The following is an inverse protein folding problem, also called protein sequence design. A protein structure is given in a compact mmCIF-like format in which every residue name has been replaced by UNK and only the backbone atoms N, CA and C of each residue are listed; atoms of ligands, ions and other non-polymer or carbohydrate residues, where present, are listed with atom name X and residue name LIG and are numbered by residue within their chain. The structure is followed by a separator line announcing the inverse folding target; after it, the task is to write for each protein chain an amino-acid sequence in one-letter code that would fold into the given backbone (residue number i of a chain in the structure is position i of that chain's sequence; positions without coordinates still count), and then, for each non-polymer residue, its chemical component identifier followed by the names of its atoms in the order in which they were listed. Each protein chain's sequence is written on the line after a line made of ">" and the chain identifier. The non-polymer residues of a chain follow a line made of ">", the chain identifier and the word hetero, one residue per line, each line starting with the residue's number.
data_IF_474660924230
#
_entry.id   IF_474660924230
#
_cell.length_a   1.000
_cell.length_b   1.000
_cell.length_c   1.000
_cell.angle_alpha   90.00
_cell.angle_beta   90.00
_cell.angle_gamma   90.00
#
_symmetry.space_group_name_H-M   'P 1'
#
loop_
_entity.id
_entity.type
_entity.pdbx_description
1 polymer ?
#
# COMPACT_ATOMS: atom_id res chain seq x y z
N UNK A 1 -44.50 13.51 72.22
CA UNK A 1 -45.31 14.08 70.76
C UNK A 1 -44.36 14.20 69.51
N UNK A 2 -44.33 13.19 68.91
CA UNK A 2 -45.12 13.07 67.63
C UNK A 2 -44.27 13.24 66.59
N UNK A 3 -44.18 12.54 65.18
CA UNK A 3 -43.52 11.54 64.37
C UNK A 3 -43.24 12.16 63.36
N UNK A 4 -42.03 11.72 62.43
CA UNK A 4 -41.52 11.28 61.18
C UNK A 4 -42.35 11.71 59.96
N UNK A 5 -41.10 11.66 58.67
CA UNK A 5 -41.23 12.22 57.33
C UNK A 5 -42.52 11.56 56.52
N UNK A 6 -42.96 12.13 55.05
CA UNK A 6 -42.07 12.71 54.17
C UNK A 6 -42.37 13.62 53.64
N UNK A 7 -41.63 13.58 52.10
CA UNK A 7 -42.28 13.61 50.80
C UNK A 7 -41.11 14.30 50.11
N UNK A 8 -41.64 13.64 48.49
CA UNK A 8 -40.96 13.05 47.51
C UNK A 8 -40.90 13.22 46.15
N UNK A 9 -40.12 13.91 44.96
CA UNK A 9 -40.03 13.97 44.11
C UNK A 9 -39.80 15.09 43.03
N UNK A 10 -39.64 15.54 42.20
CA UNK A 10 -38.80 14.95 41.14
C UNK A 10 -38.02 15.51 40.60
N UNK A 11 -36.67 14.71 39.72
CA UNK A 11 -35.84 15.17 38.50
C UNK A 11 -36.88 15.53 37.54
N UNK A 12 -36.95 16.89 36.75
CA UNK A 12 -37.49 16.56 35.44
C UNK A 12 -36.16 17.33 34.33
N UNK A 13 -35.68 17.16 33.51
CA UNK A 13 -35.15 17.08 32.20
C UNK A 13 -35.53 17.91 31.21
N UNK A 14 -35.19 19.11 30.94
CA UNK A 14 -35.50 19.63 29.69
C UNK A 14 -34.18 19.80 28.62
N UNK A 15 -34.69 18.88 27.82
CA UNK A 15 -33.75 18.98 26.46
C UNK A 15 -34.33 20.17 25.72
N UNK A 16 -33.20 21.32 25.80
CA UNK A 16 -33.15 22.16 24.75
C UNK A 16 -32.35 22.00 23.55
N UNK A 17 -32.32 21.32 22.56
CA UNK A 17 -31.37 21.12 21.34
C UNK A 17 -30.41 22.70 20.96
N UNK A 18 -29.01 22.23 21.64
CA UNK A 18 -28.05 23.13 21.05
C UNK A 18 -27.57 22.56 19.93
N UNK A 19 -28.43 23.30 18.75
CA UNK A 19 -27.25 23.35 17.18
C UNK A 19 -26.10 23.79 17.61
N UNK A 20 -25.09 22.45 17.28
CA UNK A 20 -23.32 23.08 17.74
C UNK A 20 -23.29 23.09 15.87
N UNK A 21 -22.61 24.31 15.93
CA UNK A 21 -22.07 24.95 14.58
C UNK A 21 -20.69 24.41 14.13
N UNK A 22 -20.84 23.61 13.17
CA UNK A 22 -19.72 22.83 12.94
C UNK A 22 -17.88 23.03 13.10
N UNK A 23 -17.23 21.99 13.77
CA UNK A 23 -15.94 22.27 14.01
C UNK A 23 -15.15 22.61 12.98
N UNK A 24 -14.63 24.06 13.07
CA UNK A 24 -13.41 24.30 12.55
C UNK A 24 -12.30 23.69 13.68
N UNK A 25 -12.16 22.72 13.78
CA UNK A 25 -11.13 22.28 15.34
C UNK A 25 -10.61 21.24 14.43
N UNK A 26 -9.69 21.07 13.36
CA UNK A 26 -8.47 19.92 13.06
C UNK A 26 -7.69 20.57 12.28
N UNK A 27 -7.25 21.86 12.38
CA UNK A 27 -6.05 21.97 11.54
C UNK A 27 -4.83 22.61 12.51
N UNK A 28 -3.59 21.54 12.89
CA UNK A 28 -2.57 21.65 14.05
C UNK A 28 -2.26 23.01 13.64
N UNK A 29 -2.70 23.89 14.54
CA UNK A 29 -2.02 25.48 14.43
C UNK A 29 -0.36 24.98 14.78
N UNK A 30 0.65 24.71 14.26
CA UNK A 30 1.41 24.39 13.91
C UNK A 30 2.22 26.55 14.21
N UNK A 31 2.41 26.82 15.09
CA UNK A 31 2.59 27.88 15.58
C UNK A 31 4.28 28.17 16.06
N UNK A 32 4.54 28.76 14.86
CA UNK A 32 5.95 29.02 14.77
C UNK A 32 6.84 29.66 15.88
N UNK A 33 7.63 30.06 16.44
CA UNK A 33 8.05 30.00 17.67
C UNK A 33 9.21 30.93 17.99
N UNK A 34 9.90 32.08 17.55
CA UNK A 34 11.47 32.55 17.72
C UNK A 34 11.49 33.10 18.92
N UNK A 35 12.97 32.58 19.28
CA UNK A 35 13.04 33.39 20.75
C UNK A 35 14.47 34.10 20.12
N UNK A 36 14.18 35.40 21.17
CA UNK A 36 15.38 36.34 20.88
C UNK A 36 15.91 36.95 22.05
N UNK A 37 17.01 37.37 22.23
CA UNK A 37 17.12 38.55 22.97
C UNK A 37 17.24 40.02 22.99
N UNK A 38 16.48 40.44 23.72
CA UNK A 38 16.49 42.40 23.72
C UNK A 38 16.63 43.03 24.94
N UNK A 39 17.53 43.68 24.83
CA UNK A 39 18.28 44.74 26.54
C UNK A 39 18.37 43.36 27.58
N UNK A 40 19.14 42.46 27.23
CA UNK A 40 19.34 41.86 28.20
C UNK A 40 18.57 40.30 28.81
N UNK A 41 16.99 40.18 28.13
CA UNK A 41 16.01 39.75 28.50
C UNK A 41 15.88 38.71 27.24
N UNK A 42 15.35 37.07 27.40
CA UNK A 42 14.76 36.41 26.74
C UNK A 42 13.38 37.07 26.22
N UNK A 43 13.24 36.91 24.86
CA UNK A 43 12.05 37.53 24.45
C UNK A 43 11.53 36.51 23.66
N UNK A 44 9.80 36.33 23.37
CA UNK A 44 9.55 35.32 22.50
C UNK A 44 8.43 35.90 21.31
N UNK A 45 8.67 35.33 19.93
CA UNK A 45 7.47 35.80 19.06
C UNK A 45 6.74 34.63 18.65
N UNK A 46 5.86 34.95 18.76
CA UNK A 46 4.90 33.51 17.77
C UNK A 46 4.07 33.54 16.56
N UNK A 47 4.27 33.37 15.48
CA UNK A 47 3.88 33.58 14.17
C UNK A 47 2.97 32.48 13.94
N UNK A 48 1.93 32.80 12.75
CA UNK A 48 1.51 31.98 12.24
C UNK A 48 1.69 31.21 10.77
N UNK A 49 2.58 31.47 10.26
CA UNK A 49 3.26 31.46 9.19
C UNK A 49 5.54 31.20 9.50
N UNK A 50 5.72 29.70 8.76
CA UNK A 50 7.44 30.01 9.18
C UNK A 50 8.19 30.78 8.42
N UNK A 51 7.60 31.25 6.93
CA UNK A 51 8.19 32.46 6.26
C UNK A 51 7.97 33.61 7.08
N UNK A 52 7.11 34.26 8.32
CA UNK A 52 7.22 35.14 8.57
C UNK A 52 8.17 34.89 10.15
N UNK A 53 8.46 33.54 10.33
CA UNK A 53 8.97 33.69 11.56
C UNK A 53 11.14 33.65 10.87
N UNK A 54 10.93 33.12 9.93
CA UNK A 54 12.32 32.89 9.38
C UNK A 54 12.82 34.39 9.05
N UNK A 55 11.92 35.32 8.45
CA UNK A 55 12.45 37.07 7.84
C UNK A 55 12.64 37.33 9.42
N UNK A 56 12.10 37.46 10.95
CA UNK A 56 12.16 37.93 12.05
C UNK A 56 13.10 37.36 12.42
N UNK A 57 13.24 35.91 12.58
CA UNK A 57 14.79 35.15 13.00
C UNK A 57 15.75 36.08 12.45
N UNK A 58 16.34 36.31 11.37
CA UNK A 58 16.71 36.81 10.12
C UNK A 58 16.80 38.42 10.48
N UNK A 59 16.30 39.19 10.65
CA UNK A 59 16.35 40.51 10.99
C UNK A 59 16.81 40.78 12.63
N UNK A 60 16.73 39.46 13.55
CA UNK A 60 16.76 39.66 14.69
C UNK A 60 18.22 38.87 14.85
N UNK A 61 18.86 38.38 14.42
CA UNK A 61 20.03 37.50 13.97
C UNK A 61 20.33 37.38 13.23
N UNK A 62 21.66 38.38 12.27
CA UNK A 62 21.96 38.11 11.17
C UNK A 62 22.66 37.14 10.75
N UNK A 63 23.07 36.11 12.13
CA UNK A 63 23.92 35.20 11.69
C UNK A 63 22.81 33.59 11.99
N UNK A 64 21.53 33.89 12.02
CA UNK A 64 20.69 32.79 11.49
C UNK A 64 20.45 31.73 10.46
N UNK A 65 21.02 31.01 10.48
CA UNK A 65 21.00 29.62 9.52
C UNK A 65 19.58 28.72 10.32
N UNK A 66 19.11 28.34 9.13
CA UNK A 66 18.32 26.92 9.60
C UNK A 66 19.24 26.18 9.75
N UNK A 67 18.56 24.74 10.64
CA UNK A 67 19.77 23.47 11.08
C UNK A 67 20.28 22.68 9.84
N UNK A 68 21.47 23.48 9.93
CA UNK A 68 22.59 22.87 8.65
C UNK A 68 21.60 21.26 8.21
N UNK A 69 21.49 20.54 8.87
CA UNK A 69 21.11 18.91 9.29
C UNK A 69 19.84 18.89 8.31
N UNK A 70 18.61 20.20 8.77
CA UNK A 70 17.64 20.19 7.54
C UNK A 70 17.96 20.81 6.21
N UNK A 71 19.01 21.42 6.01
CA UNK A 71 19.56 21.87 4.53
C UNK A 71 20.18 20.47 3.85
N UNK A 72 20.97 19.73 4.08
CA UNK A 72 21.80 18.98 4.07
C UNK A 72 20.82 17.76 3.60
N UNK A 73 19.76 17.33 4.59
CA UNK A 73 18.64 16.31 3.98
C UNK A 73 17.30 17.00 3.24
N UNK A 74 17.43 18.62 3.26
CA UNK A 74 16.60 18.60 1.37
C UNK A 74 17.33 18.81 0.81
N UNK A 75 18.42 19.04 0.71
CA UNK A 75 19.62 19.19 -0.73
C UNK A 75 19.53 17.99 -0.78
N UNK A 76 19.70 16.38 -0.55
CA UNK A 76 20.35 15.59 -0.28
C UNK A 76 18.87 14.73 -0.94
N UNK A 77 17.73 15.06 -0.26
CA UNK A 77 16.31 14.89 -1.08
C UNK A 77 16.25 15.33 -2.60
N UNK A 78 16.31 16.82 -2.62
CA UNK A 78 16.59 17.01 -4.25
C UNK A 78 17.52 16.24 -5.03
N UNK A 79 18.45 15.94 -5.05
CA UNK A 79 19.36 15.47 -5.76
C UNK A 79 18.80 13.98 -6.02
N UNK A 80 18.56 12.96 -5.20
CA UNK A 80 18.05 12.04 -5.15
C UNK A 80 16.25 11.62 -6.73
N UNK A 81 15.85 13.03 -5.87
CA UNK A 81 14.65 13.06 -6.92
C UNK A 81 14.72 13.25 -8.09
N UNK A 82 16.18 14.33 -8.51
CA UNK A 82 16.53 14.92 -9.82
C UNK A 82 16.77 13.21 -10.38
N UNK A 83 17.75 12.27 -9.88
CA UNK A 83 18.59 10.95 -10.26
C UNK A 83 17.22 10.24 -10.96
N UNK A 84 16.33 10.12 -9.82
CA UNK A 84 15.16 9.60 -10.00
C UNK A 84 14.18 9.85 -11.96
N UNK A 85 14.37 11.46 -12.18
CA UNK A 85 13.81 11.83 -12.73
C UNK A 85 14.48 11.62 -13.87
N UNK A 86 15.71 11.65 -14.19
CA UNK A 86 16.62 11.34 -15.17
C UNK A 86 16.40 9.74 -15.59
N UNK A 87 16.18 8.66 -14.94
CA UNK A 87 16.03 7.52 -14.98
C UNK A 87 15.23 7.35 -15.81
N UNK A 88 13.71 7.91 -15.29
CA UNK A 88 12.42 7.59 -15.73
C UNK A 88 12.31 8.60 -17.00
N UNK A 89 12.94 9.65 -17.02
CA UNK A 89 12.70 9.93 -18.61
C UNK A 89 13.12 9.57 -19.69
N UNK A 90 13.91 8.53 -20.11
CA UNK A 90 14.23 7.50 -20.81
C UNK A 90 13.14 6.87 -21.25
N UNK A 91 12.31 6.47 -19.93
CA UNK A 91 10.62 5.85 -20.68
C UNK A 91 9.75 6.55 -21.02
N UNK A 92 9.90 7.92 -20.76
CA UNK A 92 8.48 9.13 -20.91
C UNK A 92 7.25 8.55 -19.68
N UNK A 93 8.07 8.41 -18.16
CA UNK A 93 7.36 8.09 -17.16
C UNK A 93 8.06 9.09 -15.77
N UNK A 94 6.92 9.54 -14.90
CA UNK A 94 7.28 9.81 -13.68
C UNK A 94 7.73 9.20 -13.27
N UNK A 95 7.88 9.97 -11.75
CA UNK A 95 8.01 9.38 -10.39
C UNK A 95 7.02 9.30 -9.85
N UNK A 96 5.66 9.69 -9.96
CA UNK A 96 4.31 9.19 -9.83
C UNK A 96 3.88 8.26 -10.15
N UNK A 97 3.99 7.59 -11.53
CA UNK A 97 3.77 6.42 -12.05
C UNK A 97 4.68 5.46 -11.79
N UNK A 98 6.27 5.44 -11.36
CA UNK A 98 7.13 4.91 -10.70
C UNK A 98 6.45 4.36 -9.14
N UNK A 99 5.84 5.13 -8.57
CA UNK A 99 5.53 4.74 -7.22
C UNK A 99 4.41 4.50 -7.10
N UNK A 100 3.52 4.60 -8.16
CA UNK A 100 1.85 3.84 -8.34
C UNK A 100 2.52 3.01 -8.22
N UNK A 101 3.39 2.29 -9.75
CA UNK A 101 3.29 0.94 -9.28
C UNK A 101 4.16 -0.07 -8.89
N UNK A 102 4.87 0.60 -7.79
CA UNK A 102 5.96 -0.14 -7.41
C UNK A 102 4.83 -0.11 -5.83
N UNK A 103 3.89 0.75 -5.67
CA UNK A 103 3.11 0.37 -4.22
C UNK A 103 2.15 -0.98 -5.09
N UNK A 104 1.97 -0.76 -6.01
CA UNK A 104 0.79 -1.68 -6.29
C UNK A 104 1.41 -3.04 -6.54
N UNK A 105 2.90 -2.99 -6.71
CA UNK A 105 3.32 -4.31 -6.61
C UNK A 105 3.66 -4.86 -5.40
N UNK A 106 4.08 -3.80 -4.35
CA UNK A 106 3.96 -4.15 -3.13
C UNK A 106 2.32 -4.82 -2.07
N UNK A 107 1.63 -4.09 -2.60
CA UNK A 107 0.61 -4.37 -1.99
C UNK A 107 -0.03 -5.78 -2.76
N UNK A 108 0.52 -6.14 -4.25
CA UNK A 108 0.34 -7.44 -4.64
C UNK A 108 0.91 -8.62 -3.65
N UNK A 109 2.28 -7.83 -3.87
CA UNK A 109 3.28 -9.01 -2.78
C UNK A 109 3.34 -9.32 -1.54
N UNK A 110 2.62 -8.07 -0.23
CA UNK A 110 1.91 -8.48 1.02
C UNK A 110 1.10 -9.30 0.98
N UNK A 111 -0.31 -9.13 -0.30
CA UNK A 111 -1.13 -9.87 -0.08
C UNK A 111 -0.71 -11.51 -1.31
N UNK A 112 0.26 -11.34 -1.20
CA UNK A 112 1.07 -12.74 -1.94
C UNK A 112 0.48 -14.32 -1.52
N UNK A 113 0.12 -14.86 -1.04
CA UNK A 113 -0.10 -16.44 -1.14
C UNK A 113 0.94 -16.87 -1.55
N UNK A 114 1.27 -18.26 -0.69
CA UNK A 114 2.19 -18.88 -1.04
C UNK A 114 0.92 -19.77 -2.44
N UNK A 115 2.28 -20.74 -2.88
CA UNK A 115 1.42 -21.71 -4.65
C UNK A 115 0.15 -22.79 -3.58
N UNK A 116 1.11 -23.46 -2.74
CA UNK A 116 -0.02 -24.20 -1.99
C UNK A 116 -1.75 -23.68 -1.53
N UNK A 117 -1.74 -22.51 -0.70
CA UNK A 117 -2.80 -21.73 -0.34
C UNK A 117 -3.42 -21.27 -1.70
N UNK A 118 -2.85 -20.94 -2.73
CA UNK A 118 -3.67 -20.22 -3.92
C UNK A 118 -4.30 -21.91 -4.61
N UNK A 119 -3.75 -22.79 -4.68
CA UNK A 119 -4.40 -24.24 -5.16
C UNK A 119 -5.56 -24.52 -4.41
N UNK A 120 -5.43 -24.29 -3.04
CA UNK A 120 -6.24 -25.30 -1.99
C UNK A 120 -7.48 -23.78 -2.44
N UNK A 121 -7.32 -22.92 -2.33
CA UNK A 121 -8.18 -21.42 -2.60
C UNK A 121 -8.79 -21.78 -3.65
N UNK A 122 -8.51 -22.12 -4.83
CA UNK A 122 -8.89 -22.45 -6.15
C UNK A 122 -9.42 -23.73 -6.05
N UNK A 123 -9.12 -24.93 -5.81
CA UNK A 123 -10.01 -25.54 -6.01
C UNK A 123 -11.43 -25.99 -4.99
N UNK A 124 -11.40 -25.06 -3.68
CA UNK A 124 -12.48 -24.55 -2.93
C UNK A 124 -13.13 -23.81 -3.72
N UNK A 125 -12.85 -23.07 -4.48
CA UNK A 125 -13.55 -21.99 -5.10
C UNK A 125 -14.20 -22.68 -6.57
N UNK A 126 -13.27 -23.56 -7.26
CA UNK A 126 -14.27 -24.31 -8.38
C UNK A 126 -15.17 -25.63 -7.82
N UNK A 127 -14.78 -26.06 -6.62
CA UNK A 127 -15.74 -26.76 -5.59
C UNK A 127 -17.24 -26.00 -5.77
N UNK A 128 -17.20 -25.19 -5.32
CA UNK A 128 -18.28 -24.40 -4.68
C UNK A 128 -19.31 -23.56 -6.27
N UNK A 129 -18.42 -23.39 -7.20
CA UNK A 129 -19.05 -23.46 -8.47
C UNK A 129 -19.79 -24.50 -9.34
N UNK A 130 -19.07 -25.81 -8.96
CA UNK A 130 -20.28 -26.81 -9.18
C UNK A 130 -20.46 -26.71 -10.66
N UNK A 131 -19.69 -26.61 -11.59
CA UNK A 131 -19.75 -26.99 -12.93
C UNK A 131 -19.22 -28.49 -13.23
N UNK A 132 -19.78 -29.53 -13.19
CA UNK A 132 -20.52 -31.01 -13.27
C UNK A 132 -19.07 -32.15 -14.32
N UNK A 133 -18.14 -31.38 -15.05
CA UNK A 133 -17.38 -31.26 -15.94
C UNK A 133 -15.62 -30.88 -15.72
N UNK A 134 -15.51 -30.99 -14.72
CA UNK A 134 -14.00 -30.61 -14.31
C UNK A 134 -13.55 -31.80 -13.23
N UNK A 135 -13.08 -32.28 -13.57
CA UNK A 135 -12.13 -33.73 -12.53
C UNK A 135 -11.44 -33.03 -11.69
N UNK A 136 -12.14 -33.14 -10.69
CA UNK A 136 -11.17 -32.40 -9.18
C UNK A 136 -10.30 -32.58 -8.55
N UNK A 137 -10.30 -33.61 -9.20
CA UNK A 137 -9.10 -34.76 -8.45
C UNK A 137 -8.11 -34.88 -9.43
N UNK A 138 -8.04 -34.65 -10.47
CA UNK A 138 -7.12 -34.80 -12.05
C UNK A 138 -6.65 -33.07 -11.46
N UNK A 139 -7.14 -32.21 -11.33
CA UNK A 139 -6.85 -30.88 -11.31
C UNK A 139 -6.04 -30.64 -10.02
N UNK A 140 -6.85 -31.41 -9.05
CA UNK A 140 -5.87 -30.94 -7.50
C UNK A 140 -4.34 -32.00 -7.76
N UNK A 141 -4.22 -33.28 -8.06
CA UNK A 141 -3.70 -33.73 -8.18
C UNK A 141 -2.08 -33.20 -9.09
N UNK A 142 -2.51 -32.46 -10.04
CA UNK A 142 -1.66 -31.87 -11.39
C UNK A 142 -1.33 -30.37 -10.87
N UNK A 143 -1.69 -29.25 -10.01
CA UNK A 143 -1.63 -28.38 -9.37
C UNK A 143 -0.87 -28.99 -7.89
N UNK A 144 -0.98 -30.14 -7.74
CA UNK A 144 -0.32 -30.52 -6.33
C UNK A 144 1.32 -31.00 -6.50
N UNK A 145 1.54 -31.53 -7.94
CA UNK A 145 2.65 -31.64 -8.53
C UNK A 145 3.42 -30.16 -8.85
N UNK A 146 2.73 -29.43 -9.20
CA UNK A 146 3.31 -27.72 -9.61
C UNK A 146 3.44 -27.24 -8.07
N UNK A 147 2.52 -27.36 -7.03
CA UNK A 147 2.54 -26.33 -5.58
C UNK A 147 4.20 -27.38 -5.39
N UNK A 148 4.07 -28.42 -5.24
CA UNK A 148 5.87 -29.59 -4.55
C UNK A 148 6.79 -28.60 -5.78
N UNK A 149 6.58 -28.62 -6.67
CA UNK A 149 7.97 -27.94 -7.24
C UNK A 149 8.44 -26.55 -7.11
N UNK A 150 7.25 -25.62 -6.63
CA UNK A 150 7.74 -23.96 -6.23
C UNK A 150 6.97 -23.81 -5.14
N UNK A 151 7.55 -24.56 -3.73
CA UNK A 151 6.63 -24.96 -2.88
C UNK A 151 8.12 -23.66 -1.78
N UNK A 152 6.96 -22.96 -1.04
CA UNK A 152 7.78 -21.36 -0.47
C UNK A 152 8.05 -20.86 -1.41
N UNK A 153 7.96 -20.62 -2.86
CA UNK A 153 7.41 -19.83 -3.85
C UNK A 153 6.38 -18.62 -3.46
N UNK A 154 6.05 -17.48 -3.60
CA UNK A 154 5.27 -16.70 -3.84
C UNK A 154 5.22 -16.72 -5.20
N UNK A 155 3.52 -16.50 -5.64
CA UNK A 155 2.98 -16.39 -6.88
C UNK A 155 3.46 -15.04 -7.79
N UNK A 156 3.59 -14.16 -6.57
CA UNK A 156 4.17 -12.79 -7.21
C UNK A 156 5.71 -13.30 -8.43
N UNK A 157 6.15 -13.59 -7.34
CA UNK A 157 7.95 -14.32 -8.02
C UNK A 157 7.64 -15.00 -9.22
N UNK A 158 6.79 -15.62 -9.42
CA UNK A 158 7.18 -16.91 -10.65
C UNK A 158 6.97 -16.46 -11.89
N UNK A 159 8.31 -16.76 -12.59
CA UNK A 159 8.45 -15.80 -13.49
C UNK A 159 8.12 -16.97 -14.85
N UNK A 160 7.53 -16.49 -15.88
CA UNK A 160 7.05 -17.51 -16.94
C UNK A 160 8.48 -18.36 -17.68
N UNK A 161 9.71 -18.04 -17.56
CA UNK A 161 10.76 -19.36 -18.05
C UNK A 161 10.42 -20.07 -17.00
N UNK A 162 10.40 -19.74 -15.55
CA UNK A 162 10.34 -20.83 -14.44
C UNK A 162 9.57 -21.78 -15.28
N UNK A 163 7.64 -21.23 -15.42
CA UNK A 163 7.17 -22.04 -15.33
C UNK A 163 7.31 -23.12 -17.16
N UNK A 164 8.10 -22.44 -17.77
CA UNK A 164 8.30 -23.16 -19.04
C UNK A 164 9.33 -24.29 -18.71
N UNK A 165 10.76 -24.51 -18.50
CA UNK A 165 11.40 -24.71 -17.85
C UNK A 165 10.72 -26.29 -16.76
N UNK A 166 10.23 -25.74 -16.19
CA UNK A 166 9.06 -27.12 -15.54
C UNK A 166 8.47 -27.97 -16.23
N UNK A 167 7.57 -27.02 -17.39
CA UNK A 167 6.42 -27.63 -18.36
C UNK A 167 7.89 -28.69 -19.24
N UNK A 168 8.79 -28.07 -19.40
CA UNK A 168 9.83 -29.11 -20.00
C UNK A 168 10.53 -29.99 -19.62
N UNK A 169 10.84 -30.18 -17.85
CA UNK A 169 11.22 -30.77 -17.13
C UNK A 169 10.33 -32.09 -17.44
N UNK A 170 8.95 -31.72 -17.42
CA UNK A 170 8.11 -32.96 -17.13
C UNK A 170 8.69 -34.17 -18.16
N UNK A 171 8.90 -34.97 -18.26
CA UNK A 171 9.23 -35.92 -19.42
C UNK A 171 8.21 -36.72 -19.72
N UNK A 172 6.40 -35.78 -20.04
CA UNK A 172 5.50 -36.39 -20.63
C UNK A 172 5.08 -35.74 -21.76
N UNK A 173 4.00 -36.11 -22.31
CA UNK A 173 3.37 -36.10 -24.12
C UNK A 173 3.09 -35.03 -24.22
N UNK A 174 3.40 -33.90 -25.25
CA UNK A 174 2.97 -32.85 -25.33
C UNK A 174 1.47 -32.15 -25.14
N UNK A 175 0.76 -33.06 -25.35
CA UNK A 175 -1.05 -33.26 -25.18
C UNK A 175 -1.23 -32.65 -23.61
N UNK A 176 -0.12 -33.71 -22.67
CA UNK A 176 -0.10 -33.65 -21.38
C UNK A 176 0.76 -32.56 -20.43
N UNK A 177 1.71 -32.10 -21.12
CA UNK A 177 2.27 -30.44 -21.25
C UNK A 177 1.18 -29.60 -21.59
N UNK A 178 0.44 -29.36 -22.45
CA UNK A 178 -0.08 -28.42 -22.64
C UNK A 178 -1.76 -28.63 -21.71
N UNK A 179 -1.85 -29.48 -21.49
CA UNK A 179 -2.96 -29.90 -20.32
C UNK A 179 -2.60 -29.01 -18.71
N UNK A 180 -1.21 -29.35 -18.53
CA UNK A 180 -0.34 -28.73 -17.11
C UNK A 180 -0.36 -27.10 -17.21
N UNK A 181 0.01 -26.42 -18.73
CA UNK A 181 -0.15 -25.25 -18.97
C UNK A 181 -1.85 -24.89 -19.12
N UNK A 182 -2.96 -25.51 -19.33
CA UNK A 182 -3.71 -24.72 -19.19
C UNK A 182 -4.21 -24.80 -17.86
N UNK A 183 -4.03 -25.90 -16.90
CA UNK A 183 -4.29 -25.73 -15.73
C UNK A 183 -3.83 -24.61 -14.82
N UNK A 184 -2.62 -24.24 -14.84
CA UNK A 184 -1.88 -23.31 -14.16
C UNK A 184 -2.33 -21.95 -14.79
N UNK A 185 -2.11 -21.94 -16.25
CA UNK A 185 -3.02 -20.33 -16.76
C UNK A 185 -4.31 -20.23 -15.53
N UNK A 186 -4.93 -21.01 -15.75
CA UNK A 186 -6.44 -21.06 -15.35
C UNK A 186 -6.44 -20.69 -13.17
N UNK A 187 -5.43 -20.84 -13.16
CA UNK A 187 -4.84 -21.07 -11.36
C UNK A 187 -4.44 -19.88 -11.18
N UNK A 188 -3.40 -19.29 -12.20
CA UNK A 188 -3.02 -17.54 -12.11
C UNK A 188 -3.70 -16.76 -12.52
N UNK A 189 -5.05 -17.01 -13.83
CA UNK A 189 -5.51 -15.93 -13.84
C UNK A 189 -6.67 -15.75 -12.25
N UNK A 190 -7.33 -16.73 -11.41
CA UNK A 190 -8.11 -16.72 -10.54
C UNK A 190 -6.45 -15.48 -9.60
N UNK A 191 -5.78 -15.88 -9.39
CA UNK A 191 -4.55 -15.41 -8.96
C UNK A 191 -4.73 -13.80 -8.95
N UNK A 192 -4.63 -13.38 -10.57
CA UNK A 192 -4.92 -12.33 -10.36
C UNK A 192 -6.42 -11.64 -10.53
N UNK A 193 -7.54 -12.24 -10.31
CA UNK A 193 -8.74 -11.63 -10.57
C UNK A 193 -8.97 -11.78 -8.74
N UNK A 194 -8.02 -12.13 -7.75
CA UNK A 194 -7.81 -11.70 -6.34
C UNK A 194 -7.35 -10.62 -5.89
N UNK A 195 -6.37 -10.44 -7.11
CA UNK A 195 -5.48 -9.49 -6.73
C UNK A 195 -4.24 -9.60 -5.94
N UNK A 196 -3.76 -11.39 -5.56
CA UNK A 196 -2.24 -12.35 -5.42
C UNK A 196 -1.39 -11.83 -6.54
N UNK A 197 -1.71 -11.77 -7.81
CA UNK A 197 -0.45 -11.44 -8.83
C UNK A 197 -0.76 -10.32 -9.71
N UNK A 198 0.27 -9.62 -10.43
CA UNK A 198 0.08 -8.73 -10.95
C UNK A 198 -0.12 -8.61 -12.49
N UNK A 199 0.31 -10.20 -13.09
CA UNK A 199 -0.12 -10.57 -14.38
C UNK A 199 0.05 -11.97 -14.48
N UNK A 200 -1.09 -12.39 -15.58
CA UNK A 200 -0.63 -14.02 -15.55
C UNK A 200 0.73 -14.56 -16.21
N UNK A 201 1.70 -15.54 -15.91
CA UNK A 201 2.63 -15.37 -16.34
C UNK A 201 2.79 -16.62 -17.60
N UNK A 202 1.96 -17.09 -17.19
CA UNK A 202 1.68 -18.13 -18.62
C UNK A 202 1.00 -17.41 -20.06
N UNK A 203 0.91 -16.15 -20.04
CA UNK A 203 0.78 -15.76 -21.75
C UNK A 203 2.52 -15.07 -21.92
N UNK A 204 2.96 -14.84 -21.22
CA UNK A 204 4.45 -14.28 -21.34
C UNK A 204 4.53 -13.11 -20.94
N UNK A 205 5.47 -12.70 -20.91
CA UNK A 205 5.74 -11.14 -20.85
C UNK A 205 4.92 -10.14 -21.80
N UNK A 206 3.40 -9.85 -21.34
CA UNK A 206 2.75 -8.42 -22.27
C UNK A 206 3.65 -7.78 -21.38
N UNK A 207 4.33 -6.85 -22.26
CA UNK A 207 4.51 -5.41 -21.79
C UNK A 207 3.88 -4.19 -21.85
N UNK A 208 2.56 -4.19 -20.90
CA UNK A 208 1.50 -3.20 -21.12
C UNK A 208 2.13 -1.57 -21.46
N UNK A 209 2.21 -1.57 -22.56
CA UNK A 209 2.84 -0.42 -22.87
C UNK A 209 1.30 0.15 -23.15
N UNK A 210 0.75 1.45 -22.58
CA UNK A 210 0.06 1.98 -22.50
C UNK A 210 0.00 2.93 -23.52
N UNK A 211 -1.00 2.75 -25.13
CA UNK A 211 -0.65 4.22 -26.06
C UNK A 211 -0.89 5.06 -25.39
N UNK A 212 0.24 6.06 -26.07
CA UNK A 212 0.32 7.17 -26.25
C UNK A 212 -0.78 7.93 -26.84
#
# INVERSE_FOLDING_TARGET
>A
MHPATPHTTAISSTTGKRKIPGSKANEPCLKFVVTYREAAKRRQRVFETEEGAIEFARTKNPNFRCDPIQETEAQASARTLLECTNKLEVYGKTIRDATDFFVQHLIANEKSCTVAKLVDEFVSAKQKEAASHFDLDDLQARLKIFSERFDGESIGTITSAQIDDWLRSLNVSIITRNHYRRLIMLAFNFAVQRGYASSNPVFGRFVFSRAG
#
